data_IF_599854314260
#
_entry.id   IF_599854314260
#
_cell.length_a   1.000
_cell.length_b   1.000
_cell.length_c   1.000
_cell.angle_alpha   90.00
_cell.angle_beta   90.00
_cell.angle_gamma   90.00
#
_symmetry.space_group_name_H-M   'P 1'
#
loop_
_entity.id
_entity.type
_entity.pdbx_description
1 polymer ?
#
# COMPACT_ATOMS: atom_id res chain seq x y z
N UNK A 1 -14.51 -17.71 -2.48
CA UNK A 1 -13.37 -17.03 -1.77
C UNK A 1 -13.43 -15.59 -1.31
N UNK A 2 -13.69 -15.66 -0.22
CA UNK A 2 -13.10 -14.29 0.74
C UNK A 2 -11.80 -13.35 0.56
N UNK A 3 -11.99 -12.34 -0.21
CA UNK A 3 -10.68 -11.30 -0.06
C UNK A 3 -10.62 -11.09 1.00
N UNK A 4 -9.20 -10.98 1.77
CA UNK A 4 -8.89 -10.41 2.87
C UNK A 4 -8.67 -8.98 2.97
N UNK A 5 -9.10 -8.11 1.75
CA UNK A 5 -9.32 -6.79 1.49
C UNK A 5 -10.09 -6.15 0.74
N UNK A 6 -10.62 -4.94 0.82
CA UNK A 6 -11.08 -4.38 -0.12
C UNK A 6 -11.09 -3.95 -1.43
N UNK A 7 -11.96 -3.79 -2.20
CA UNK A 7 -11.21 -3.29 -3.55
C UNK A 7 -10.24 -2.15 -3.64
N UNK A 8 -10.60 -1.34 -2.84
CA UNK A 8 -9.69 0.13 -2.61
C UNK A 8 -8.38 -0.46 -1.83
N UNK A 9 -8.86 -1.16 -1.18
CA UNK A 9 -7.32 -1.72 -0.21
C UNK A 9 -6.96 -2.61 -1.45
N UNK A 10 -7.13 -3.17 -2.40
CA UNK A 10 -6.23 -3.67 -2.92
C UNK A 10 -5.69 -3.07 -4.30
N UNK A 11 -6.46 -1.52 -4.15
CA UNK A 11 -5.49 -0.88 -5.28
C UNK A 11 -4.16 -0.08 -4.51
N UNK A 12 -4.43 0.47 -3.09
CA UNK A 12 -3.43 0.34 -2.41
C UNK A 12 -2.20 -0.22 -2.13
N UNK A 13 -2.73 -1.50 -2.31
CA UNK A 13 -1.73 -2.53 -1.98
C UNK A 13 -0.85 -3.05 -3.69
N UNK A 14 -1.71 -3.07 -4.56
CA UNK A 14 -1.05 -3.02 -5.83
C UNK A 14 -0.02 -1.81 -6.55
N UNK A 15 -0.73 -0.35 -5.69
CA UNK A 15 0.21 0.49 -6.07
C UNK A 15 1.45 0.57 -5.47
N UNK A 16 1.21 0.19 -4.25
CA UNK A 16 2.72 -0.18 -3.35
C UNK A 16 3.23 -1.15 -4.29
N UNK A 17 2.95 -2.35 -4.28
CA UNK A 17 3.83 -3.35 -5.00
C UNK A 17 4.38 -2.57 -6.29
N UNK A 18 3.97 -2.30 -7.33
CA UNK A 18 4.41 -1.55 -8.66
C UNK A 18 5.33 -0.45 -8.28
N UNK A 19 5.14 0.11 -7.39
CA UNK A 19 6.16 1.28 -7.11
C UNK A 19 7.53 0.49 -6.34
N UNK A 20 7.36 -0.21 -5.61
CA UNK A 20 8.41 -0.98 -5.22
C UNK A 20 9.01 -1.90 -6.82
N UNK A 21 8.50 -2.23 -7.50
CA UNK A 21 9.08 -2.97 -8.57
C UNK A 21 9.58 -2.13 -9.73
N UNK A 22 9.35 -1.00 -9.98
CA UNK A 22 9.58 0.02 -10.76
C UNK A 22 10.78 0.76 -10.20
N UNK A 23 10.86 1.01 -8.63
CA UNK A 23 11.64 2.47 -8.29
C UNK A 23 12.80 1.62 -7.01
N UNK A 24 12.75 0.33 -6.40
CA UNK A 24 13.06 -0.62 -5.87
C UNK A 24 13.55 0.01 -4.44
N UNK A 25 12.24 0.62 -4.17
CA UNK A 25 12.02 1.45 -3.21
C UNK A 25 10.72 1.38 -3.05
N UNK A 26 10.28 1.56 -1.51
CA UNK A 26 8.91 1.74 -1.39
C UNK A 26 8.46 3.35 -1.57
N UNK A 27 7.23 3.58 -1.85
CA UNK A 27 6.82 4.87 -2.05
C UNK A 27 6.28 5.07 -0.93
N UNK A 28 6.37 7.02 -0.68
CA UNK A 28 6.38 7.65 0.27
C UNK A 28 4.55 7.69 0.46
N UNK A 29 4.30 8.23 1.73
CA UNK A 29 2.78 8.61 1.49
C UNK A 29 2.22 9.34 1.01
N UNK A 30 3.11 10.80 0.53
CA UNK A 30 2.93 11.56 -0.78
C UNK A 30 2.71 10.71 -2.02
N UNK A 31 3.78 10.49 -2.80
CA UNK A 31 3.88 9.40 -3.84
C UNK A 31 2.04 8.55 -3.53
N UNK A 32 1.80 8.03 -2.74
CA UNK A 32 0.26 7.36 -3.05
C UNK A 32 -0.63 8.31 -2.89
N UNK A 33 -0.58 9.72 -2.02
CA UNK A 33 -1.59 10.47 -1.70
C UNK A 33 -1.91 11.34 -3.37
N UNK A 34 -0.50 11.52 -4.04
CA UNK A 34 -0.23 12.08 -5.27
C UNK A 34 -1.12 11.11 -6.65
N UNK A 35 -1.02 9.65 -6.18
CA UNK A 35 -1.58 8.46 -7.47
C UNK A 35 -3.31 9.02 -6.76
N UNK A 36 -3.53 8.64 -6.08
CA UNK A 36 -5.05 8.29 -5.43
C UNK A 36 -5.54 9.57 -5.17
N UNK A 37 -5.14 10.52 -5.37
CA UNK A 37 -5.54 11.91 -5.31
C UNK A 37 -7.18 12.34 -4.48
N UNK A 38 -5.99 12.30 -2.97
CA UNK A 38 -7.35 11.90 -1.75
C UNK A 38 -6.01 12.60 -0.68
N UNK A 39 -6.46 13.00 0.15
CA UNK A 39 -5.73 14.09 1.22
C UNK A 39 -4.89 13.18 2.05
N UNK A 40 -3.56 13.95 2.83
CA UNK A 40 -3.20 13.23 3.63
C UNK A 40 -3.22 12.25 4.90
N UNK A 41 -4.56 12.67 5.79
CA UNK A 41 -5.18 12.02 6.54
C UNK A 41 -5.55 10.77 5.98
N UNK A 42 -6.08 10.64 4.32
CA UNK A 42 -6.94 9.97 3.93
C UNK A 42 -6.28 8.68 4.00
N UNK A 43 -4.75 8.65 3.13
CA UNK A 43 -3.67 7.82 2.38
C UNK A 43 -3.16 7.39 4.18
N UNK A 44 -3.09 8.05 5.40
CA UNK A 44 -2.11 7.58 6.59
C UNK A 44 -3.21 6.32 7.02
N UNK A 45 -4.90 6.95 7.18
CA UNK A 45 -5.38 6.05 8.18
C UNK A 45 -5.97 4.70 7.06
N UNK A 46 -5.49 4.59 5.72
CA UNK A 46 -5.16 3.88 4.78
C UNK A 46 -3.74 2.91 5.09
N UNK A 47 -3.01 3.49 5.37
CA UNK A 47 -1.78 2.83 5.52
C UNK A 47 -2.00 1.96 7.09
N UNK A 48 -2.25 2.66 8.02
CA UNK A 48 -2.63 1.93 9.34
C UNK A 48 -3.07 1.09 9.23
N UNK A 49 -4.84 1.10 8.82
CA UNK A 49 -5.31 -0.06 8.59
C UNK A 49 -4.79 -1.51 7.81
N UNK A 50 -4.24 -1.55 6.45
CA UNK A 50 -3.21 -2.26 6.02
C UNK A 50 -2.38 -2.57 6.80
N UNK A 51 -1.42 -1.72 7.76
CA UNK A 51 -0.54 -2.37 8.44
C UNK A 51 -1.37 -3.42 9.72
N UNK A 52 -2.59 -2.84 10.26
CA UNK A 52 -3.42 -3.46 11.31
C UNK A 52 -4.09 -4.87 10.36
N UNK A 53 -4.31 -5.03 9.55
CA UNK A 53 -4.71 -6.51 8.72
C UNK A 53 -3.33 -7.11 8.65
N UNK A 54 -2.36 -7.14 8.96
CA UNK A 54 -0.95 -7.45 7.71
C UNK A 54 -1.29 -7.65 6.95
N UNK A 55 -1.36 -7.09 6.08
CA UNK A 55 -1.17 -6.96 4.40
C UNK A 55 0.07 -6.14 4.02
N UNK A 56 0.68 -5.37 4.77
CA UNK A 56 2.21 -4.59 4.85
C UNK A 56 2.58 -4.15 6.52
N UNK A 57 3.77 -4.38 6.01
CA UNK A 57 4.78 -3.80 7.64
C UNK A 57 5.61 -2.36 7.17
N UNK A 58 6.22 -2.13 8.22
CA UNK A 58 6.77 -0.37 7.85
C UNK A 58 7.34 -0.25 9.23
N UNK A 59 8.66 0.20 8.91
CA UNK A 59 9.11 0.53 9.84
C UNK A 59 8.91 2.13 10.73
N UNK A 60 8.52 1.93 12.14
CA UNK A 60 8.13 3.07 12.52
C UNK A 60 9.18 4.40 12.42
N UNK A 61 8.62 5.84 11.86
CA UNK A 61 9.80 6.73 12.26
C UNK A 61 10.51 6.98 10.76
N UNK A 62 10.95 5.88 10.12
CA UNK A 62 11.35 5.59 8.61
C UNK A 62 10.66 5.61 7.84
N UNK A 63 10.72 6.86 6.64
CA UNK A 63 9.81 6.98 5.62
C UNK A 63 10.36 5.93 4.34
N UNK A 64 9.73 5.82 3.54
CA UNK A 64 9.76 4.60 2.25
C UNK A 64 10.09 3.28 2.94
N UNK A 65 9.35 2.87 4.34
CA UNK A 65 10.08 1.52 4.51
C UNK A 65 8.32 0.74 4.70
N UNK A 66 7.36 0.77 3.34
CA UNK A 66 6.57 -0.09 3.26
C UNK A 66 6.79 -1.12 2.66
N UNK A 67 6.33 -2.79 3.29
CA UNK A 67 6.85 -3.56 2.36
C UNK A 67 5.25 -4.32 2.52
N UNK A 68 5.01 -4.73 1.22
CA UNK A 68 3.58 -5.74 0.95
C UNK A 68 3.76 -7.01 1.71
N UNK A 69 3.42 -7.44 2.19
CA UNK A 69 3.29 -9.13 3.08
C UNK A 69 2.44 -10.44 2.39
N UNK A 70 1.84 -9.42 1.10
CA UNK A 70 0.70 -10.58 0.38
C UNK A 70 1.72 -11.31 -0.79
N UNK A 71 1.35 -12.71 -0.90
CA UNK A 71 1.98 -13.04 -2.27
C UNK A 71 1.71 -11.95 -3.24
N UNK A 72 2.99 -12.00 -4.40
CA UNK A 72 2.52 -11.69 -5.57
C UNK A 72 1.35 -11.38 -6.52
N UNK A 73 1.19 -13.00 -6.42
CA UNK A 73 0.02 -13.39 -7.07
C UNK A 73 -1.87 -12.94 -6.54
N UNK A 74 -1.33 -12.54 -5.35
CA UNK A 74 -2.67 -11.83 -4.84
C UNK A 74 -3.23 -10.67 -4.98
N UNK A 75 -1.84 -9.89 -5.24
CA UNK A 75 -2.08 -8.63 -5.11
C UNK A 75 -2.66 -7.94 -6.61
N UNK A 76 -3.93 -7.73 -6.61
CA UNK A 76 -4.61 -7.04 -7.87
C UNK A 76 -4.21 -6.37 -8.76
N UNK A 77 -4.87 -6.33 -9.94
CA UNK A 77 -4.10 -5.12 -11.45
C UNK A 77 -4.78 -3.99 -10.77
N UNK A 78 -3.11 -3.56 -10.92
CA UNK A 78 -3.98 -1.76 -10.14
C UNK A 78 -4.54 -0.93 -12.22
N UNK A 79 -5.26 -0.59 -11.53
CA UNK A 79 -6.64 0.27 -12.41
C UNK A 79 -5.95 1.33 -12.86
#
# INVERSE_FOLDING_TARGET
MDAKFTETQGQYLSFIAHYIKLNDRSPAESDIQRYFKVTPPTVHQMVVKLEKLGLITRTPGVARSIRVEISPEDVPRLK
#
